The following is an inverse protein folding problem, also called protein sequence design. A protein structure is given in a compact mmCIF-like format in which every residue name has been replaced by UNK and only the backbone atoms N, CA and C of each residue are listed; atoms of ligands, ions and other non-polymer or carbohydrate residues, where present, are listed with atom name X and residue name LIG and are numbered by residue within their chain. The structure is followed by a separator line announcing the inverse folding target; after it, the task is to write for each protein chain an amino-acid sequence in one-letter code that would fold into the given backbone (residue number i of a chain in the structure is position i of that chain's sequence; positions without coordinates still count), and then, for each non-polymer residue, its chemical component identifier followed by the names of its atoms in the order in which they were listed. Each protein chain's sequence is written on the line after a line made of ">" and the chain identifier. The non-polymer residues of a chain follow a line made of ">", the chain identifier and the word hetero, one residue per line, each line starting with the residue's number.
data_IF_527599003150
#
_entry.id   IF_527599003150
#
_cell.length_a   1.000
_cell.length_b   1.000
_cell.length_c   1.000
_cell.angle_alpha   90.00
_cell.angle_beta   90.00
_cell.angle_gamma   90.00
#
_symmetry.space_group_name_H-M   'P 1'
#
loop_
_entity.id
_entity.type
_entity.pdbx_description
1 polymer ?
#
# COMPACT_ATOMS: atom_id res chain seq x y z
N UNK A 1 16.16 9.85 -5.24
CA UNK A 1 16.78 9.55 -4.23
C UNK A 1 16.71 8.43 -3.18
N UNK A 2 15.51 8.33 -2.72
CA UNK A 2 15.06 7.44 -1.91
C UNK A 2 14.56 5.78 -2.21
N UNK A 3 14.14 5.87 -3.10
CA UNK A 3 14.19 4.06 -3.71
C UNK A 3 15.81 3.60 -3.78
N UNK A 4 16.59 4.11 -4.02
CA UNK A 4 17.95 3.59 -4.08
C UNK A 4 18.36 3.31 -2.46
N UNK A 5 17.81 3.89 -1.70
CA UNK A 5 18.43 3.79 -0.10
C UNK A 5 17.66 2.37 0.48
N UNK A 6 16.40 1.55 -0.58
CA UNK A 6 15.82 0.36 -0.04
C UNK A 6 16.27 -0.79 -1.09
N UNK A 7 16.80 -0.53 -1.70
CA UNK A 7 17.87 -1.33 -2.61
C UNK A 7 17.21 -1.57 -4.21
N UNK A 8 16.84 -0.30 -4.88
CA UNK A 8 16.52 -0.50 -6.34
C UNK A 8 17.44 0.57 -7.04
N UNK A 9 17.94 -0.01 -8.00
CA UNK A 9 18.45 0.61 -8.89
C UNK A 9 17.52 1.53 -9.43
N UNK A 10 17.84 2.99 -9.96
CA UNK A 10 16.64 4.24 -10.35
C UNK A 10 17.57 5.21 -11.35
N UNK A 11 16.69 5.53 -12.25
CA UNK A 11 16.80 6.53 -13.23
C UNK A 11 15.43 6.93 -13.17
N UNK A 12 15.77 8.35 -13.25
CA UNK A 12 15.19 9.70 -12.93
C UNK A 12 15.27 11.04 -14.24
N UNK A 13 13.78 11.22 -14.79
CA UNK A 13 13.38 11.50 -15.90
C UNK A 13 12.31 13.07 -15.45
N UNK A 14 12.67 14.39 -15.79
CA UNK A 14 11.84 15.10 -15.50
C UNK A 14 10.36 15.45 -16.56
N UNK A 15 10.67 15.00 -17.47
CA UNK A 15 9.68 15.40 -18.64
C UNK A 15 9.54 13.67 -19.26
N UNK A 16 8.32 13.90 -20.21
CA UNK A 16 8.03 12.68 -20.83
C UNK A 16 8.87 12.20 -22.17
N UNK A 17 9.15 13.20 -22.39
CA UNK A 17 10.72 12.54 -23.91
C UNK A 17 11.90 11.74 -23.13
N UNK A 18 12.40 12.78 -21.96
CA UNK A 18 13.76 12.02 -21.08
C UNK A 18 13.27 10.93 -20.46
N UNK A 19 11.89 10.57 -20.38
CA UNK A 19 11.41 9.38 -19.71
C UNK A 19 12.02 8.29 -20.94
N UNK A 20 11.00 8.50 -21.92
CA UNK A 20 10.94 7.30 -23.20
C UNK A 20 12.59 7.53 -23.75
N UNK A 21 13.42 8.11 -23.82
CA UNK A 21 14.75 8.02 -24.02
C UNK A 21 15.66 7.12 -23.25
N UNK A 22 15.65 7.62 -21.76
CA UNK A 22 15.53 6.63 -20.53
C UNK A 22 15.69 5.52 -20.71
N UNK A 23 13.90 5.03 -20.67
CA UNK A 23 13.26 4.18 -20.45
C UNK A 23 14.21 2.80 -22.14
N UNK A 24 14.32 3.20 -23.13
CA UNK A 24 15.11 2.47 -24.41
C UNK A 24 16.40 2.49 -24.20
N UNK A 25 17.07 3.64 -23.33
CA UNK A 25 18.80 2.86 -23.34
C UNK A 25 18.86 2.14 -22.15
N UNK A 26 17.52 2.48 -21.15
CA UNK A 26 18.32 1.47 -19.36
C UNK A 26 17.80 0.18 -19.18
N UNK A 27 16.73 -0.01 -20.13
CA UNK A 27 15.42 -1.09 -20.11
C UNK A 27 15.52 -1.19 -18.71
N UNK A 28 14.35 -0.53 -17.96
CA UNK A 28 13.97 -0.94 -16.74
C UNK A 28 12.56 -2.08 -16.59
N UNK A 29 12.84 -2.32 -15.30
CA UNK A 29 12.04 -3.77 -15.16
C UNK A 29 10.59 -2.77 -14.90
N UNK A 30 10.84 -1.55 -14.46
CA UNK A 30 9.44 -0.94 -13.59
C UNK A 30 9.74 0.69 -14.12
N UNK A 31 8.56 1.60 -14.49
CA UNK A 31 8.17 2.54 -14.99
C UNK A 31 7.34 3.38 -13.22
N UNK A 32 7.81 4.41 -12.50
CA UNK A 32 7.25 5.40 -11.69
C UNK A 32 6.28 6.23 -12.50
N UNK A 33 5.47 6.34 -13.10
CA UNK A 33 5.10 7.62 -14.03
C UNK A 33 3.95 8.61 -13.01
N UNK A 34 4.35 10.09 -13.14
CA UNK A 34 3.65 11.44 -13.05
C UNK A 34 2.62 10.99 -13.80
N UNK A 35 1.03 11.04 -13.87
CA UNK A 35 0.13 10.97 -14.78
C UNK A 35 0.78 12.92 -15.62
N UNK A 36 0.59 14.19 -14.49
CA UNK A 36 0.98 15.39 -15.09
C UNK A 36 2.41 15.60 -15.05
N UNK A 37 3.15 15.05 -16.38
CA UNK A 37 4.30 15.53 -17.12
C UNK A 37 4.15 17.23 -17.58
N UNK A 38 5.27 17.89 -17.65
CA UNK A 38 4.96 19.19 -18.45
C UNK A 38 5.14 19.16 -19.73
N UNK A 39 5.30 18.39 -20.61
CA UNK A 39 5.12 18.00 -22.14
C UNK A 39 4.19 17.20 -22.42
N UNK A 40 3.95 16.04 -21.67
CA UNK A 40 3.00 15.07 -22.39
C UNK A 40 2.23 14.74 -21.46
N UNK A 41 1.70 13.84 -21.02
CA UNK A 41 0.68 13.12 -20.27
C UNK A 41 1.96 11.45 -20.13
N UNK A 42 1.75 11.20 -18.81
CA UNK A 42 2.24 10.07 -17.99
C UNK A 42 1.86 9.10 -19.15
N UNK A 43 0.43 8.54 -19.28
CA UNK A 43 -0.19 8.08 -20.25
C UNK A 43 0.22 7.71 -21.35
N UNK A 44 0.52 9.11 -22.25
CA UNK A 44 1.20 9.09 -23.44
C UNK A 44 2.64 8.35 -23.05
N UNK A 45 3.22 9.12 -22.66
CA UNK A 45 4.61 8.28 -22.22
C UNK A 45 4.21 6.43 -21.66
N UNK A 46 3.08 6.01 -21.06
CA UNK A 46 3.54 4.46 -21.11
C UNK A 46 2.77 4.11 -22.56
N UNK A 47 1.97 4.53 -23.21
CA UNK A 47 1.67 4.16 -24.79
C UNK A 47 2.68 3.88 -25.23
N UNK A 48 3.75 5.30 -25.51
CA UNK A 48 4.70 5.22 -26.32
C UNK A 48 5.78 4.29 -26.22
N UNK A 49 5.90 3.93 -24.69
CA UNK A 49 6.73 2.57 -23.99
C UNK A 49 6.45 1.78 -24.81
N UNK A 50 5.20 1.01 -24.67
CA UNK A 50 4.37 0.27 -25.07
C UNK A 50 4.79 -0.39 -26.34
N UNK A 51 4.61 0.64 -27.09
CA UNK A 51 4.90 0.66 -28.71
C UNK A 51 6.33 0.63 -29.44
N UNK A 52 7.27 1.14 -28.54
CA UNK A 52 8.35 0.85 -28.66
C UNK A 52 8.89 -0.76 -28.32
N UNK A 53 8.29 -1.57 -27.84
CA UNK A 53 8.37 -2.82 -27.01
C UNK A 53 8.68 -2.82 -25.73
N UNK A 54 8.52 -2.26 -25.25
CA UNK A 54 8.89 -1.81 -23.45
C UNK A 54 8.11 -2.88 -22.52
N UNK A 55 8.62 -3.82 -21.96
CA UNK A 55 7.98 -4.90 -21.24
C UNK A 55 8.09 -4.36 -19.81
N UNK A 56 8.20 -3.33 -19.66
CA UNK A 56 8.64 -2.71 -18.00
C UNK A 56 7.33 -2.28 -17.59
N UNK A 57 7.05 -2.73 -15.94
CA UNK A 57 5.51 -2.95 -15.67
C UNK A 57 5.71 -0.90 -15.05
N UNK A 58 4.51 -0.77 -15.14
CA UNK A 58 3.84 0.72 -14.94
C UNK A 58 3.14 1.11 -13.53
N UNK A 59 3.61 1.86 -12.85
CA UNK A 59 3.16 2.07 -11.87
C UNK A 59 2.79 3.73 -11.84
N UNK A 60 1.50 4.07 -11.81
CA UNK A 60 0.93 5.63 -12.57
C UNK A 60 1.08 6.36 -10.91
N UNK A 61 1.42 7.65 -11.03
CA UNK A 61 1.31 8.45 -9.59
C UNK A 61 0.44 9.79 -10.05
N UNK A 62 -1.06 9.90 -9.65
CA UNK A 62 -1.91 10.22 -9.97
C UNK A 62 -2.52 11.41 -8.82
N UNK A 63 -2.90 12.92 -9.04
CA UNK A 63 -3.23 13.81 -8.03
C UNK A 63 -4.77 14.04 -7.62
N UNK A 64 -5.62 13.20 -8.20
CA UNK A 64 -6.80 13.27 -8.55
C UNK A 64 -7.55 11.65 -8.32
N UNK A 65 -8.78 11.62 -7.73
CA UNK A 65 -10.00 11.09 -7.09
C UNK A 65 -10.94 10.73 -8.54
N UNK A 66 -10.93 11.08 -9.56
CA UNK A 66 -11.86 10.72 -10.51
C UNK A 66 -11.89 9.64 -11.29
N UNK A 67 -12.88 8.73 -11.00
CA UNK A 67 -12.75 7.36 -11.41
C UNK A 67 -12.89 7.39 -12.69
N UNK A 68 -12.45 8.56 -13.66
CA UNK A 68 -12.71 8.05 -15.04
C UNK A 68 -10.68 8.57 -15.28
N UNK A 69 -10.06 8.77 -14.10
CA UNK A 69 -8.57 8.40 -14.98
C UNK A 69 -7.96 6.84 -14.82
N UNK A 70 -8.79 6.15 -13.71
CA UNK A 70 -8.55 4.77 -13.50
C UNK A 70 -9.01 4.14 -14.87
N UNK A 71 -10.09 4.28 -15.27
CA UNK A 71 -10.72 3.81 -16.66
C UNK A 71 -9.76 4.03 -17.75
N UNK A 72 -9.20 4.70 -17.95
CA UNK A 72 -8.74 5.29 -18.74
C UNK A 72 -7.06 4.56 -18.87
N UNK A 73 -6.26 4.71 -18.19
CA UNK A 73 -5.26 4.19 -17.76
C UNK A 73 -4.90 2.29 -17.58
N UNK A 74 -6.03 1.85 -16.86
CA UNK A 74 -6.18 0.46 -17.16
C UNK A 74 -5.99 -0.11 -18.51
N UNK A 75 -6.83 0.60 -19.35
CA UNK A 75 -6.76 0.92 -21.01
C UNK A 75 -5.94 1.13 -21.33
N UNK A 76 -4.61 1.44 -20.87
CA UNK A 76 -3.76 1.61 -21.54
C UNK A 76 -2.19 0.52 -21.40
N UNK A 77 -2.36 -0.05 -20.27
CA UNK A 77 -1.85 -1.39 -19.61
C UNK A 77 -0.96 -1.17 -18.18
N UNK A 78 -1.49 -0.13 -17.62
CA UNK A 78 -1.27 0.34 -15.97
C UNK A 78 -0.96 -1.09 -15.43
N UNK A 79 0.07 -1.70 -14.53
CA UNK A 79 -0.29 -2.30 -13.17
C UNK A 79 -0.68 -2.05 -12.39
N UNK A 80 -0.31 -0.61 -11.79
CA UNK A 80 -1.32 -0.16 -10.54
C UNK A 80 -1.06 1.25 -10.44
N UNK A 81 -1.85 1.74 -9.21
CA UNK A 81 -1.54 3.33 -9.17
C UNK A 81 -1.78 4.15 -8.13
N UNK A 82 -0.89 5.05 -7.66
CA UNK A 82 -1.10 5.56 -6.81
C UNK A 82 -1.61 7.23 -6.30
N UNK A 83 -2.36 7.30 -5.90
CA UNK A 83 -3.02 8.72 -5.13
C UNK A 83 -1.24 9.47 -4.70
N UNK A 84 -2.02 11.02 -4.85
CA UNK A 84 -0.77 12.12 -4.05
C UNK A 84 -1.79 13.00 -3.27
N UNK A 85 -1.46 12.91 -2.01
CA UNK A 85 -0.10 12.86 -1.18
C UNK A 85 0.54 10.87 -1.20
N UNK A 86 1.07 10.65 -1.08
CA UNK A 86 1.75 9.51 -0.56
C UNK A 86 2.74 8.89 0.02
N UNK A 87 2.37 8.11 1.38
CA UNK A 87 4.31 7.62 1.75
C UNK A 87 5.31 6.73 0.65
N UNK A 88 6.71 7.29 1.12
CA UNK A 88 7.44 6.58 0.25
C UNK A 88 7.38 4.91 0.80
N UNK A 89 7.02 4.26 2.19
CA UNK A 89 6.97 3.14 1.59
C UNK A 89 5.25 2.56 1.14
N UNK A 90 4.62 3.24 1.01
CA UNK A 90 3.58 2.92 0.11
C UNK A 90 3.99 2.31 -1.45
N UNK A 91 4.83 2.85 -1.93
CA UNK A 91 5.15 3.81 -3.29
C UNK A 91 6.45 2.29 -3.37
N UNK A 92 7.12 1.85 -2.42
CA UNK A 92 7.95 0.63 -2.01
C UNK A 92 7.15 -0.57 -1.98
N UNK A 93 6.35 -0.84 -1.53
CA UNK A 93 5.07 -1.71 -1.16
C UNK A 93 4.46 -2.29 -2.62
N UNK A 94 4.03 -1.12 -3.64
CA UNK A 94 3.29 -1.24 -4.23
C UNK A 94 5.01 -1.57 -6.00
N UNK A 95 5.48 -0.96 -5.76
CA UNK A 95 6.98 -1.53 -6.94
C UNK A 95 6.93 -3.03 -6.46
N UNK A 96 7.37 -3.59 -5.03
CA UNK A 96 7.78 -4.87 -4.94
C UNK A 96 6.60 -5.59 -5.58
N UNK A 97 5.30 -5.75 -5.04
CA UNK A 97 4.02 -5.92 -5.64
C UNK A 97 4.02 -6.15 -7.12
N UNK A 98 4.19 -5.13 -7.95
CA UNK A 98 4.20 -5.51 -9.60
C UNK A 98 5.62 -6.00 -9.69
N UNK A 99 6.41 -5.88 -9.50
CA UNK A 99 7.80 -5.96 -10.11
C UNK A 99 7.65 -8.22 -9.82
N UNK A 100 7.23 -8.25 -8.96
CA UNK A 100 6.67 -9.85 -8.22
C UNK A 100 6.19 -10.63 -9.51
N UNK A 101 4.96 -9.65 -10.16
CA UNK A 101 4.20 -10.29 -11.02
C UNK A 101 4.61 -10.39 -12.27
N UNK A 102 5.36 -9.04 -12.90
CA UNK A 102 6.33 -8.90 -13.88
C UNK A 102 6.77 -10.17 -14.59
N UNK A 103 7.70 -10.62 -12.88
CA UNK A 103 8.90 -11.89 -13.56
C UNK A 103 8.14 -13.33 -13.84
N UNK A 104 6.73 -13.62 -14.12
CA UNK A 104 6.64 -14.89 -14.80
C UNK A 104 6.93 -16.05 -13.26
N UNK A 105 6.92 -15.42 -11.80
CA UNK A 105 6.67 -16.51 -10.78
C UNK A 105 5.32 -16.62 -10.68
N UNK A 106 5.11 -17.56 -11.27
CA UNK A 106 3.68 -18.45 -11.61
C UNK A 106 3.55 -19.42 -10.21
N UNK A 107 3.42 -18.76 -9.21
CA UNK A 107 2.64 -19.05 -7.38
C UNK A 107 2.12 -17.96 -6.98
N UNK A 108 1.37 -18.05 -6.51
CA UNK A 108 0.70 -16.91 -5.25
C UNK A 108 1.82 -16.87 -4.69
N UNK A 109 2.27 -15.77 -4.42
CA UNK A 109 3.74 -15.28 -3.62
C UNK A 109 2.96 -15.54 -2.11
N UNK A 110 3.67 -16.41 -0.97
CA UNK A 110 3.28 -16.61 -0.13
C UNK A 110 3.44 -15.24 0.80
N UNK A 111 2.77 -14.44 0.85
CA UNK A 111 2.90 -13.10 1.25
C UNK A 111 2.43 -11.74 0.11
N UNK A 112 0.76 -11.85 0.27
CA UNK A 112 0.71 -10.42 1.13
C UNK A 112 -0.82 -10.99 2.41
N UNK A 113 -0.92 -11.76 2.46
CA UNK A 113 -2.46 -12.13 3.46
C UNK A 113 -1.74 -12.24 4.56
N UNK A 114 -2.25 -11.32 5.70
CA UNK A 114 -1.63 -11.38 7.56
C UNK A 114 -2.38 -12.43 7.91
N UNK A 115 -2.65 -13.21 8.56
CA UNK A 115 -3.35 -14.48 9.60
C UNK A 115 -2.86 -14.14 10.32
N UNK A 116 -4.37 -14.07 11.64
CA UNK A 116 -3.95 -14.26 12.94
C UNK A 116 -5.18 -14.96 13.74
N UNK A 117 -4.90 -16.51 13.93
CA UNK A 117 -6.30 -16.82 14.43
C UNK A 117 -7.28 -17.47 12.99
N UNK A 118 -8.47 -17.20 13.36
CA UNK A 118 -9.62 -16.82 12.22
C UNK A 118 -9.98 -15.72 11.59
N UNK A 119 -8.69 -14.67 11.58
CA UNK A 119 -8.68 -13.34 11.35
C UNK A 119 -7.79 -13.35 10.38
N UNK A 120 -8.40 -12.60 9.06
CA UNK A 120 -7.15 -13.37 7.76
C UNK A 120 -7.53 -11.53 6.91
N UNK A 121 -6.25 -11.09 6.93
CA UNK A 121 -6.30 -9.79 5.98
C UNK A 121 -5.46 -9.71 4.75
N UNK A 122 -6.65 -9.64 3.32
CA UNK A 122 -5.57 -9.58 2.30
C UNK A 122 -5.32 -8.39 2.03
N UNK A 123 -3.82 -8.09 1.71
CA UNK A 123 -3.28 -6.66 1.42
C UNK A 123 -3.45 -5.81 -0.14
N UNK A 124 -3.57 -7.22 -0.88
CA UNK A 124 -3.76 -6.83 -1.96
C UNK A 124 -4.84 -6.76 -2.46
N UNK A 125 -6.03 -7.34 -1.87
CA UNK A 125 -7.66 -7.23 -2.07
C UNK A 125 -8.11 -5.66 -1.13
N UNK A 126 -7.44 -5.33 -0.07
CA UNK A 126 -7.71 -4.58 0.83
C UNK A 126 -8.57 -5.18 1.95
N UNK A 127 -8.84 -6.95 1.60
CA UNK A 127 -10.07 -7.18 2.24
C UNK A 127 -9.61 -7.71 3.78
N UNK A 128 -10.40 -7.55 4.51
CA UNK A 128 -10.54 -8.12 5.84
C UNK A 128 -11.35 -9.15 6.06
N UNK A 129 -11.40 -10.34 6.30
CA UNK A 129 -11.93 -11.52 7.27
C UNK A 129 -12.16 -11.88 8.32
N UNK A 130 -13.02 -12.12 9.30
CA UNK A 130 -13.16 -12.64 10.36
C UNK A 130 -14.17 -14.16 10.62
N UNK A 131 -13.41 -14.95 10.54
CA UNK A 131 -14.26 -16.86 10.37
C UNK A 131 -14.99 -16.72 9.20
N UNK A 132 -14.12 -16.03 7.99
CA UNK A 132 -14.54 -16.22 6.54
C UNK A 132 -15.89 -15.03 6.71
N UNK A 133 -16.37 -14.30 7.28
CA UNK A 133 -17.10 -13.11 7.22
C UNK A 133 -16.56 -11.79 7.07
N UNK A 134 -16.91 -10.98 5.70
CA UNK A 134 -15.91 -9.74 5.51
C UNK A 134 -16.61 -8.57 6.72
N UNK A 135 -15.26 -7.79 7.02
CA UNK A 135 -15.63 -6.75 7.39
C UNK A 135 -14.72 -5.61 7.38
N UNK A 136 -16.20 -4.80 6.95
CA UNK A 136 -15.40 -3.20 6.68
C UNK A 136 -15.08 -2.47 7.37
N UNK A 137 -13.39 -2.04 6.91
CA UNK A 137 -12.57 -1.26 7.96
C UNK A 137 -12.17 0.05 6.77
N UNK A 138 -12.45 1.21 7.36
CA UNK A 138 -12.18 2.16 6.54
C UNK A 138 -10.43 2.61 6.86
N UNK A 139 -10.32 3.24 6.48
CA UNK A 139 -8.39 3.17 5.99
C UNK A 139 -7.72 2.85 7.00
N UNK A 140 -7.85 4.15 8.14
CA UNK A 140 -7.10 4.01 9.18
C UNK A 140 -7.42 2.86 10.17
N UNK A 141 -8.89 2.42 10.42
CA UNK A 141 -9.21 1.15 11.01
C UNK A 141 -7.80 -0.09 10.56
N UNK A 142 -8.26 0.02 8.56
CA UNK A 142 -7.21 -0.79 8.26
C UNK A 142 -5.81 -1.02 8.48
N UNK A 143 -5.06 0.45 8.46
CA UNK A 143 -4.19 0.21 8.71
C UNK A 143 -3.49 -0.06 9.95
N UNK A 144 -4.60 0.53 10.97
CA UNK A 144 -4.08 -0.34 12.64
C UNK A 144 -4.06 -1.40 12.38
N UNK A 145 -5.14 -2.12 12.08
CA UNK A 145 -5.45 -3.80 12.02
C UNK A 145 -4.08 -3.97 11.82
N UNK A 146 -3.57 -4.02 10.25
CA UNK A 146 -2.07 -4.53 9.58
C UNK A 146 -1.19 -4.06 10.49
N UNK A 147 -0.80 -2.96 11.40
CA UNK A 147 0.30 -2.75 11.92
C UNK A 147 0.33 -4.04 13.53
N UNK A 148 -1.03 -4.23 14.01
CA UNK A 148 -0.78 -5.34 14.77
C UNK A 148 -0.83 -6.56 14.72
N UNK A 149 -1.42 -7.04 13.15
CA UNK A 149 -1.17 -8.26 13.03
C UNK A 149 0.21 -8.58 11.94
N UNK A 150 0.89 -7.64 12.06
CA UNK A 150 2.17 -7.85 11.59
C UNK A 150 3.36 -7.66 13.01
N UNK A 151 2.54 -7.66 14.46
CA UNK A 151 3.60 -7.59 15.55
C UNK A 151 2.66 -8.69 16.56
N UNK A 152 2.35 -9.62 15.89
CA UNK A 152 1.13 -10.82 17.02
C UNK A 152 1.88 -10.84 18.47
N UNK A 153 0.87 -10.80 19.32
CA UNK A 153 1.46 -10.84 20.90
C UNK A 153 2.77 -10.05 21.55
N UNK A 154 2.98 -8.88 20.43
CA UNK A 154 4.08 -7.97 20.70
C UNK A 154 3.05 -6.86 21.19
N UNK A 155 3.48 -6.55 22.57
CA UNK A 155 2.91 -5.25 22.65
C UNK A 155 3.60 -3.68 22.45
N UNK A 156 2.56 -3.68 21.59
CA UNK A 156 2.30 -1.98 20.71
C UNK A 156 1.64 -0.91 21.65
N UNK A 157 3.21 0.37 22.35
CA UNK A 157 2.28 1.28 23.08
C UNK A 157 1.82 2.55 21.78
N UNK A 158 1.13 2.90 22.68
CA UNK A 158 -0.03 4.04 22.02
C UNK A 158 1.05 5.12 21.20
N UNK A 159 2.50 5.83 21.22
CA UNK A 159 2.61 6.21 20.48
C UNK A 159 3.63 5.49 19.16
N UNK A 160 3.80 4.20 19.84
CA UNK A 160 4.05 3.82 18.44
C UNK A 160 2.97 3.14 17.46
N UNK A 161 1.87 2.90 17.83
CA UNK A 161 1.06 3.20 17.19
C UNK A 161 0.40 4.57 16.73
N UNK A 162 0.34 5.39 16.80
CA UNK A 162 0.49 6.82 16.45
C UNK A 162 1.32 7.05 15.35
N UNK A 163 2.42 6.62 15.69
CA UNK A 163 4.04 7.09 14.76
C UNK A 163 3.17 5.88 13.65
N UNK A 164 3.30 4.77 13.57
CA UNK A 164 3.08 3.78 12.03
C UNK A 164 1.69 4.03 11.95
N UNK A 165 0.70 4.37 12.11
CA UNK A 165 -0.46 4.50 11.67
C UNK A 165 -1.10 6.14 11.19
N UNK A 166 -0.59 7.32 12.16
CA UNK A 166 -0.44 8.44 11.97
C UNK A 166 0.44 9.18 11.55
N UNK A 167 0.99 9.83 10.21
CA UNK A 167 1.94 10.79 10.05
C UNK A 167 2.22 11.95 11.24
N UNK A 168 3.47 12.57 11.11
CA UNK A 168 3.94 13.05 12.41
C UNK A 168 3.40 14.99 12.16
N UNK A 169 2.33 15.65 11.60
CA UNK A 169 1.93 16.23 11.32
C UNK A 169 0.05 16.60 12.25
N UNK A 170 0.01 15.48 13.27
CA UNK A 170 -0.88 15.49 14.45
C UNK A 170 -0.81 15.90 15.56
N UNK A 171 -1.24 17.45 15.35
CA UNK A 171 -1.60 17.90 16.71
C UNK A 171 -2.69 17.90 17.83
N UNK A 172 -3.23 16.44 17.40
CA UNK A 172 -4.01 16.36 18.39
C UNK A 172 -4.11 15.22 19.33
N UNK A 173 -4.88 15.24 20.60
CA UNK A 173 -4.91 14.51 21.87
C UNK A 173 -4.36 13.08 21.95
N UNK A 174 -3.88 12.07 22.79
CA UNK A 174 -3.58 11.13 22.90
C UNK A 174 -4.41 9.99 22.87
N UNK A 175 -5.88 10.46 22.79
CA UNK A 175 -6.89 9.60 22.84
C UNK A 175 -7.47 9.20 21.66
N UNK A 176 -6.69 9.45 20.55
CA UNK A 176 -7.35 8.78 19.08
C UNK A 176 -7.36 7.27 18.88
N UNK A 177 -5.78 6.95 19.16
CA UNK A 177 -5.80 5.60 19.05
C UNK A 177 -6.87 4.79 20.05
N UNK A 178 -6.86 5.01 21.10
CA UNK A 178 -8.27 4.53 21.98
C UNK A 178 -9.35 4.68 20.87
N UNK A 179 -9.87 5.79 20.70
CA UNK A 179 -11.12 5.94 19.65
C UNK A 179 -10.95 4.66 18.71
N UNK A 180 -10.07 4.47 17.33
CA UNK A 180 -9.60 3.72 16.72
C UNK A 180 -9.86 2.35 17.41
N UNK A 181 -9.49 1.81 18.28
CA UNK A 181 -8.92 0.62 18.75
C UNK A 181 -10.74 0.00 19.08
N UNK A 182 -11.13 1.34 19.90
CA UNK A 182 -12.28 0.68 20.26
C UNK A 182 -13.93 0.71 18.88
N UNK A 183 -13.31 1.15 17.71
CA UNK A 183 -13.87 1.15 16.70
C UNK A 183 -13.54 -0.13 16.20
N UNK A 184 -12.19 -0.49 15.80
CA UNK A 184 -11.92 -1.24 15.47
C UNK A 184 -12.48 -2.64 15.89
N UNK A 185 -12.37 -2.66 17.57
CA UNK A 185 -12.93 -3.82 18.21
C UNK A 185 -14.31 -4.01 18.21
N UNK A 186 -14.78 -3.11 18.21
CA UNK A 186 -16.53 -2.97 17.81
C UNK A 186 -16.77 -3.69 16.71
N UNK A 187 -15.74 -3.81 15.24
CA UNK A 187 -16.03 -4.46 13.82
C UNK A 187 -15.77 -5.72 14.34
N UNK A 188 -14.38 -6.20 14.47
CA UNK A 188 -13.87 -7.22 14.96
C UNK A 188 -14.99 -8.12 15.52
N UNK A 189 -14.93 -7.80 16.92
CA UNK A 189 -16.15 -8.72 17.95
C UNK A 189 -17.19 -9.03 17.53
N UNK A 190 -17.66 -8.23 16.77
CA UNK A 190 -18.60 -8.49 16.06
C UNK A 190 -19.11 -10.01 15.69
N UNK A 191 -18.28 -10.11 14.49
CA UNK A 191 -17.75 -11.67 13.67
C UNK A 191 -16.90 -12.38 14.99
N UNK A 192 -16.45 -12.55 15.49
CA UNK A 192 -15.70 -13.32 16.43
C UNK A 192 -15.04 -13.10 17.79
N UNK A 193 -14.96 -13.85 19.15
CA UNK A 193 -13.72 -13.58 20.06
C UNK A 193 -12.97 -12.33 19.95
N UNK A 194 -12.81 -11.65 20.91
CA UNK A 194 -12.02 -10.70 20.93
C UNK A 194 -10.66 -10.71 21.23
N UNK A 195 -9.86 -10.47 20.19
CA UNK A 195 -8.32 -10.72 19.39
C UNK A 195 -7.36 -9.43 19.94
N UNK A 196 -7.47 -8.43 19.94
CA UNK A 196 -7.35 -6.78 20.57
C UNK A 196 -7.64 -6.96 21.97
N UNK A 197 -6.91 -6.61 22.72
CA UNK A 197 -6.26 -6.92 23.96
C UNK A 197 -5.96 -5.92 24.45
N UNK A 198 -5.92 -4.39 25.96
CA UNK A 198 -5.43 -3.98 26.20
C UNK A 198 -4.49 -4.07 27.54
N UNK A 199 -3.06 -3.67 27.27
CA UNK A 199 -2.39 -4.30 28.10
C UNK A 199 -2.19 -2.71 29.14
N UNK A 200 -3.13 -2.68 30.31
CA UNK A 200 -2.81 -1.34 31.02
C UNK A 200 -1.78 -0.91 31.46
N UNK A 201 -0.89 0.62 31.31
CA UNK A 201 -0.18 1.26 31.36
C UNK A 201 0.77 1.13 30.15
N UNK A 202 0.69 -0.13 29.45
CA UNK A 202 2.21 -0.22 27.81
C UNK A 202 1.17 -0.59 26.64
N UNK A 203 -0.32 -0.39 26.69
CA UNK A 203 -0.73 -0.15 24.99
C UNK A 203 -1.73 -1.05 24.79
N UNK A 204 -1.44 -1.94 23.20
CA UNK A 204 -2.33 -3.18 22.92
C UNK A 204 -1.71 -3.94 22.39
N UNK A 205 -2.23 -4.85 22.29
CA UNK A 205 -1.47 -6.87 21.97
C UNK A 205 -2.51 -7.41 21.11
N UNK A 206 -2.16 -7.45 20.02
CA UNK A 206 -3.10 -8.52 19.42
C UNK A 206 -2.75 -10.20 19.57
N UNK A 207 -3.57 -10.99 20.42
CA UNK A 207 -3.31 -12.44 21.04
C UNK A 207 -4.47 -12.90 21.03
N UNK A 208 -4.98 -14.64 21.27
CA UNK A 208 -5.87 -15.22 21.55
C UNK A 208 -6.18 -14.91 22.82
N UNK A 209 -7.82 -14.61 22.90
CA UNK A 209 -8.51 -14.94 24.38
C UNK A 209 -7.82 -15.87 25.46
N UNK A 210 -7.39 -15.63 26.54
CA UNK A 210 -7.62 -16.79 27.50
C UNK A 210 -8.82 -17.67 27.97
#
# INVERSE_FOLDING_TARGET
>A
MTLRHVGFDTRTAFDGRTALDTAAQWSPDLLLLDVMLPDMSGYDVCRDAIEAGTDAAVIFLSARDEVGDRIRGFGVGADDYVTKPFSLEEVVARVRAVLLRSHGQDGPPAGNVLTFGDLVLDDDQHLVTRGGTPVDLSPTEYALLRYLLQNPGRVLSKAQILDHVWKYDFAGDGGVVESFVSLLRKKLNAAGPPLVQTVRGFGYVLRQPR
#
